data_IF_126765996472
#
_entry.id   IF_126765996472
#
_cell.length_a   1.000
_cell.length_b   1.000
_cell.length_c   1.000
_cell.angle_alpha   90.00
_cell.angle_beta   90.00
_cell.angle_gamma   90.00
#
_symmetry.space_group_name_H-M   'P 1'
#
loop_
_entity.id
_entity.type
_entity.pdbx_description
1 polymer ?
#
# COMPACT_ATOMS: atom_id res chain seq x y z
N UNK A 1 0.68 12.03 33.08
CA UNK A 1 1.50 11.31 32.50
C UNK A 1 2.86 11.40 33.48
N UNK A 2 3.15 10.05 33.52
CA UNK A 2 3.70 9.09 35.24
C UNK A 2 5.95 10.10 34.81
N UNK A 3 5.96 10.35 36.04
CA UNK A 3 7.46 11.17 35.53
C UNK A 3 8.43 10.02 35.82
N UNK A 4 8.46 8.66 35.91
CA UNK A 4 9.19 7.33 35.62
C UNK A 4 9.51 7.16 34.63
N UNK A 5 8.63 7.61 33.42
CA UNK A 5 9.50 7.00 32.20
C UNK A 5 10.18 7.79 31.78
N UNK A 6 10.83 8.95 32.30
CA UNK A 6 11.71 9.79 31.64
C UNK A 6 13.38 8.60 32.60
N UNK A 7 13.50 7.87 33.41
CA UNK A 7 14.53 7.89 33.84
C UNK A 7 14.80 5.87 33.34
N UNK A 8 13.88 5.47 32.52
CA UNK A 8 14.59 4.16 31.95
C UNK A 8 15.64 4.48 30.31
N UNK A 9 16.67 3.40 30.84
CA UNK A 9 17.59 3.91 29.20
C UNK A 9 16.91 3.53 28.52
N UNK A 10 17.61 3.85 27.46
CA UNK A 10 17.35 4.08 26.04
C UNK A 10 16.71 2.97 25.41
N UNK A 11 17.72 1.35 25.63
CA UNK A 11 17.53 0.24 25.22
C UNK A 11 16.49 -0.28 26.38
N UNK A 12 16.00 -0.10 27.54
CA UNK A 12 14.44 -0.90 28.01
C UNK A 12 13.55 0.24 27.55
N UNK A 13 13.18 1.26 26.66
CA UNK A 13 12.22 1.86 26.39
C UNK A 13 12.41 1.04 24.78
N UNK A 14 13.31 1.49 23.99
CA UNK A 14 13.33 0.42 22.75
C UNK A 14 12.73 -0.89 22.70
N UNK A 15 12.98 -1.44 23.59
CA UNK A 15 12.54 -2.96 23.85
C UNK A 15 11.36 -3.21 24.47
N UNK A 16 10.51 -2.11 25.24
CA UNK A 16 9.39 -1.88 25.90
C UNK A 16 8.52 -1.28 24.53
N UNK A 17 8.53 -0.31 23.67
CA UNK A 17 8.21 -0.12 22.08
C UNK A 17 8.10 -1.28 21.23
N UNK A 18 9.25 -1.91 20.71
CA UNK A 18 9.06 -3.69 20.57
C UNK A 18 8.42 -4.56 21.02
N UNK A 19 8.56 -4.44 22.15
CA UNK A 19 7.11 -5.72 22.68
C UNK A 19 5.76 -5.55 22.96
N UNK A 20 5.43 -3.73 22.64
CA UNK A 20 4.21 -3.40 22.32
C UNK A 20 4.06 -3.52 20.62
N UNK A 21 4.67 -3.12 19.94
CA UNK A 21 4.89 -3.20 18.50
C UNK A 21 4.60 -4.65 17.83
N UNK A 22 5.27 -6.18 18.89
CA UNK A 22 4.84 -7.47 18.69
C UNK A 22 3.65 -7.64 19.18
N UNK A 23 3.14 -7.49 20.56
CA UNK A 23 1.70 -8.20 20.82
C UNK A 23 0.51 -6.85 20.59
N UNK A 24 0.86 -5.11 20.51
CA UNK A 24 -0.78 -4.55 20.59
C UNK A 24 -1.14 -4.89 19.22
N UNK A 25 -2.56 -5.38 19.09
CA UNK A 25 -3.81 -5.04 17.76
C UNK A 25 -3.86 -3.70 17.22
N UNK A 26 -3.69 -2.48 18.60
CA UNK A 26 -3.99 -1.37 17.29
C UNK A 26 -2.53 -0.74 17.58
N UNK A 27 -2.46 0.18 16.48
CA UNK A 27 -1.21 0.61 15.54
C UNK A 27 -0.45 1.80 16.97
N UNK A 28 0.42 2.36 16.74
CA UNK A 28 1.52 3.25 17.80
C UNK A 28 1.21 4.50 17.03
N UNK A 29 0.67 5.74 17.28
CA UNK A 29 0.28 6.77 16.63
C UNK A 29 1.95 7.84 17.47
N UNK A 30 2.83 7.93 16.43
CA UNK A 30 4.19 8.66 16.46
C UNK A 30 3.68 10.06 16.31
N UNK A 31 4.10 11.22 16.93
CA UNK A 31 3.94 12.33 16.78
C UNK A 31 5.33 13.02 16.80
N UNK A 32 5.25 14.31 16.00
CA UNK A 32 6.63 14.77 15.48
C UNK A 32 7.15 14.57 14.25
N UNK A 33 6.10 14.16 13.63
CA UNK A 33 7.12 13.80 11.98
C UNK A 33 6.50 14.71 11.31
N UNK A 34 7.42 15.06 10.14
CA UNK A 34 7.07 15.35 9.00
C UNK A 34 6.83 14.45 7.82
N UNK A 35 5.12 14.67 7.15
CA UNK A 35 4.74 14.19 6.44
C UNK A 35 4.52 14.76 4.89
N UNK A 36 4.67 14.07 4.10
CA UNK A 36 4.53 15.12 2.63
C UNK A 36 3.55 14.02 1.50
N UNK A 37 3.02 14.44 1.08
CA UNK A 37 1.71 13.52 0.00
C UNK A 37 2.69 13.45 -1.11
N UNK A 38 2.64 12.54 -2.13
CA UNK A 38 3.55 12.70 -2.98
C UNK A 38 2.41 11.95 -4.11
N UNK A 39 2.18 12.35 -5.18
CA UNK A 39 0.83 12.38 -6.37
C UNK A 39 1.71 11.68 -7.58
N UNK A 40 1.42 10.29 -7.97
CA UNK A 40 1.90 9.38 -8.84
C UNK A 40 3.39 9.72 -8.85
N UNK A 41 3.61 8.70 -10.07
CA UNK A 41 4.92 8.95 -10.06
C UNK A 41 5.93 10.21 -10.40
N UNK A 42 5.09 11.38 -11.27
CA UNK A 42 5.72 12.88 -11.60
C UNK A 42 6.21 13.45 -10.35
N UNK A 43 5.74 13.57 -9.08
CA UNK A 43 6.38 13.90 -7.70
C UNK A 43 6.97 12.57 -7.02
N UNK A 44 7.23 11.21 -7.39
CA UNK A 44 7.23 10.15 -6.86
C UNK A 44 8.70 10.12 -6.85
N UNK A 45 9.10 9.62 -8.45
CA UNK A 45 10.20 9.61 -8.68
C UNK A 45 11.47 10.35 -8.84
N UNK A 46 11.31 11.95 -9.09
CA UNK A 46 12.23 12.76 -8.88
C UNK A 46 12.72 12.97 -6.87
N UNK A 47 11.74 12.59 -5.74
CA UNK A 47 12.55 12.43 -5.01
C UNK A 47 12.67 10.87 -4.33
N UNK A 48 12.59 10.05 -5.15
CA UNK A 48 12.96 9.20 -4.75
C UNK A 48 14.21 8.48 -5.57
N UNK A 49 14.73 9.54 -6.26
CA UNK A 49 16.23 9.15 -6.95
C UNK A 49 17.06 10.17 -6.59
N UNK A 50 16.51 11.52 -5.74
CA UNK A 50 17.06 12.09 -5.12
C UNK A 50 17.80 12.14 -3.61
N UNK A 51 16.56 11.11 -3.09
CA UNK A 51 16.77 10.35 -2.12
C UNK A 51 18.06 8.81 -1.94
N UNK A 52 17.71 7.96 -3.20
CA UNK A 52 18.61 7.22 -3.66
C UNK A 52 20.20 8.28 -3.51
N UNK A 53 20.37 9.12 -4.43
CA UNK A 53 21.55 10.12 -4.36
C UNK A 53 22.28 10.36 -3.20
N UNK A 54 21.18 11.10 -2.29
CA UNK A 54 21.77 11.34 -0.91
C UNK A 54 22.30 10.33 0.25
N UNK A 55 21.77 9.64 -0.34
CA UNK A 55 22.03 8.13 1.00
C UNK A 55 23.29 8.21 1.41
N UNK A 56 24.12 8.07 2.16
CA UNK A 56 25.67 7.84 2.82
C UNK A 56 25.56 6.55 3.32
N UNK A 57 24.61 6.03 3.86
CA UNK A 57 24.93 4.85 4.57
C UNK A 57 23.87 3.26 4.32
N UNK A 58 22.70 3.59 4.39
CA UNK A 58 22.03 2.71 3.72
C UNK A 58 20.89 2.64 3.00
N UNK A 59 20.16 2.27 2.04
CA UNK A 59 19.19 1.77 1.27
C UNK A 59 18.39 0.61 1.41
N UNK A 60 17.12 0.56 1.51
CA UNK A 60 16.55 -0.60 1.89
C UNK A 60 14.63 -0.52 0.85
N UNK A 61 15.05 -0.90 -0.25
CA UNK A 61 13.70 -0.99 -1.25
C UNK A 61 12.81 -2.34 -1.36
N UNK A 62 11.77 -2.16 -0.95
CA UNK A 62 10.60 -3.25 -0.79
C UNK A 62 9.81 -3.07 -2.32
N UNK A 63 9.05 -3.50 -3.11
CA UNK A 63 8.25 -3.20 -3.96
C UNK A 63 8.09 -4.35 -4.36
N UNK A 64 6.49 -4.48 -5.01
CA UNK A 64 5.75 -5.75 -6.16
C UNK A 64 5.99 -5.53 -7.45
N UNK A 65 6.53 -4.43 -8.23
CA UNK A 65 6.62 -4.56 -9.48
C UNK A 65 7.99 -3.59 -9.25
N UNK A 66 9.00 -4.54 -9.88
CA UNK A 66 10.02 -3.44 -10.60
C UNK A 66 9.87 -3.97 -12.18
N UNK A 67 9.78 -2.78 -12.91
CA UNK A 67 10.41 -3.33 -14.38
C UNK A 67 10.88 -2.24 -15.10
N UNK A 68 12.30 -2.90 -16.00
CA UNK A 68 12.95 -2.40 -16.51
C UNK A 68 12.47 -1.33 -17.53
N UNK A 69 11.64 -0.48 -17.41
CA UNK A 69 11.53 0.63 -18.31
C UNK A 69 12.37 1.84 -17.70
N UNK A 70 11.80 3.01 -18.45
CA UNK A 70 12.91 4.20 -18.48
C UNK A 70 12.63 4.68 -17.20
N UNK A 71 11.80 4.68 -15.93
CA UNK A 71 11.68 5.17 -14.69
C UNK A 71 12.76 3.64 -13.82
N UNK A 72 12.53 2.52 -14.19
CA UNK A 72 12.82 1.62 -13.57
C UNK A 72 14.73 1.27 -13.84
N UNK A 73 14.78 1.60 -15.40
CA UNK A 73 16.51 1.83 -15.60
C UNK A 73 16.68 3.20 -14.85
N UNK A 74 16.71 4.22 -14.65
CA UNK A 74 16.94 5.13 -14.15
C UNK A 74 16.94 4.65 -12.56
N UNK A 75 16.41 4.42 -11.72
CA UNK A 75 16.37 3.69 -10.55
C UNK A 75 17.08 2.41 -10.41
N UNK A 76 17.20 1.81 -11.06
CA UNK A 76 18.51 0.73 -11.21
C UNK A 76 19.91 1.62 -11.24
N UNK A 77 20.12 2.16 -12.27
CA UNK A 77 21.47 3.28 -12.30
C UNK A 77 21.77 3.45 -10.74
N UNK A 78 20.19 4.20 -10.51
CA UNK A 78 20.75 4.87 -8.88
C UNK A 78 21.26 4.34 -7.92
N UNK A 79 20.62 3.47 -8.02
CA UNK A 79 21.07 1.88 -6.83
C UNK A 79 22.40 1.39 -7.38
N UNK A 80 22.75 1.30 -8.34
CA UNK A 80 23.98 0.50 -8.56
C UNK A 80 25.05 1.93 -8.19
N UNK A 81 25.06 2.76 -8.77
CA UNK A 81 25.81 4.21 -8.10
C UNK A 81 26.15 4.42 -6.72
N UNK A 82 24.67 3.86 -5.96
CA UNK A 82 25.03 4.57 -4.11
C UNK A 82 26.03 2.80 -3.73
N UNK A 83 25.48 1.89 -4.35
CA UNK A 83 26.13 0.69 -4.33
C UNK A 83 27.76 0.75 -3.97
N UNK A 84 28.23 1.47 -5.74
CA UNK A 84 29.64 1.89 -5.63
C UNK A 84 30.37 3.35 -4.85
N UNK A 85 29.35 4.02 -4.31
CA UNK A 85 29.79 4.88 -3.49
C UNK A 85 29.55 4.27 -1.61
N UNK A 86 29.63 2.96 -1.65
CA UNK A 86 29.85 1.67 -0.18
C UNK A 86 28.51 2.14 0.31
N UNK A 87 27.52 2.93 -0.16
CA UNK A 87 26.23 2.82 0.44
C UNK A 87 25.65 1.15 0.69
N UNK A 88 25.15 0.98 1.80
CA UNK A 88 24.14 -0.64 2.02
C UNK A 88 23.02 -1.13 1.12
N UNK A 89 23.11 -1.45 0.13
CA UNK A 89 21.86 -1.17 -1.26
C UNK A 89 21.39 -2.57 -0.94
N UNK A 90 19.79 -2.89 -0.74
CA UNK A 90 19.40 -3.63 -0.01
C UNK A 90 17.74 -3.70 -0.87
N UNK A 91 17.51 -4.52 -1.95
CA UNK A 91 16.41 -4.54 -2.65
C UNK A 91 15.80 -5.81 -2.73
N UNK A 92 14.40 -5.53 -2.14
CA UNK A 92 13.42 -6.68 -2.24
C UNK A 92 12.19 -7.01 -3.13
N UNK A 93 12.26 -7.60 -3.88
CA UNK A 93 11.33 -7.62 -5.08
C UNK A 93 10.09 -8.67 -5.18
N UNK A 94 8.92 -8.80 -5.37
CA UNK A 94 8.13 -9.83 -5.17
C UNK A 94 8.73 -10.62 -6.79
N UNK A 95 8.93 -11.73 -6.36
CA UNK A 95 9.16 -12.76 -7.79
C UNK A 95 7.77 -13.01 -8.50
N UNK A 96 6.54 -12.47 -8.66
CA UNK A 96 5.93 -12.67 -9.55
C UNK A 96 5.39 -10.93 -9.85
N UNK A 97 5.66 -10.14 -9.55
CA UNK A 97 5.00 -9.23 -9.67
C UNK A 97 6.38 -8.23 -10.89
N UNK A 98 7.60 -9.10 -10.39
CA UNK A 98 8.81 -8.35 -10.88
C UNK A 98 9.29 -9.36 -11.81
N UNK A 99 8.53 -10.54 -12.30
CA UNK A 99 9.17 -11.38 -12.56
C UNK A 99 9.87 -11.27 -14.39
N UNK A 100 9.91 -10.38 -14.87
CA UNK A 100 10.56 -10.03 -16.19
C UNK A 100 11.66 -9.78 -15.78
N UNK A 101 11.77 -8.87 -14.56
CA UNK A 101 12.62 -7.99 -14.66
C UNK A 101 13.99 -8.60 -13.65
N UNK A 102 13.58 -9.63 -13.15
CA UNK A 102 13.88 -10.15 -11.76
C UNK A 102 15.67 -10.47 -12.40
N UNK A 103 15.76 -11.51 -13.02
CA UNK A 103 17.20 -11.73 -13.68
C UNK A 103 18.18 -10.55 -13.73
N UNK A 104 17.91 -10.07 -14.90
CA UNK A 104 18.29 -8.62 -15.28
C UNK A 104 18.84 -7.69 -14.31
N UNK A 105 18.08 -7.32 -12.92
CA UNK A 105 18.10 -6.68 -11.57
C UNK A 105 19.23 -7.36 -11.28
N UNK A 106 19.07 -8.85 -10.76
CA UNK A 106 20.28 -9.42 -10.37
C UNK A 106 21.59 -8.95 -11.13
N UNK A 107 21.55 -9.48 -12.02
CA UNK A 107 22.64 -9.48 -12.97
C UNK A 107 23.39 -7.94 -12.74
N UNK A 108 23.00 -6.72 -12.69
CA UNK A 108 23.36 -5.67 -13.08
C UNK A 108 23.73 -5.31 -11.56
N UNK A 109 22.69 -5.47 -10.43
CA UNK A 109 22.62 -4.64 -9.20
C UNK A 109 24.10 -5.52 -8.32
N UNK A 110 24.15 -6.99 -8.48
CA UNK A 110 24.67 -7.67 -7.34
C UNK A 110 26.81 -7.21 -7.74
N UNK A 111 26.98 -7.06 -9.16
CA UNK A 111 28.76 -7.35 -9.22
C UNK A 111 29.15 -5.70 -8.66
N UNK A 112 27.78 -4.82 -8.46
CA UNK A 112 28.34 -3.43 -7.19
C UNK A 112 28.01 -3.87 -5.94
N UNK A 113 28.18 -4.32 -5.56
CA UNK A 113 27.78 -4.62 -4.44
C UNK A 113 26.35 -4.86 -3.87
N UNK A 114 25.50 -4.38 -4.07
CA UNK A 114 24.34 -4.62 -3.90
C UNK A 114 23.58 -5.72 -3.26
N UNK A 115 23.14 -5.71 -2.58
CA UNK A 115 22.21 -7.00 -2.16
C UNK A 115 20.92 -7.26 -2.54
N UNK A 116 20.30 -7.99 -3.83
CA UNK A 116 18.91 -7.97 -4.32
C UNK A 116 18.60 -9.55 -4.10
N UNK A 117 17.18 -9.48 -3.72
CA UNK A 117 16.86 -10.97 -3.11
C UNK A 117 15.07 -10.89 -3.48
N UNK A 118 14.73 -12.03 -4.20
CA UNK A 118 13.76 -12.47 -4.80
C UNK A 118 12.53 -13.13 -3.83
N UNK A 119 11.84 -12.34 -3.40
CA UNK A 119 10.41 -12.72 -2.47
C UNK A 119 9.59 -13.96 -3.36
N UNK A 120 9.83 -15.35 -2.68
CA UNK A 120 9.21 -16.28 -3.64
C UNK A 120 8.71 -16.36 -5.10
N UNK A 121 10.30 -16.63 -5.94
CA UNK A 121 10.05 -16.83 -6.80
C UNK A 121 8.94 -17.55 -7.64
N UNK A 122 7.92 -17.27 -8.46
CA UNK A 122 7.23 -17.71 -9.13
C UNK A 122 7.84 -19.30 -9.92
N UNK A 123 7.41 -20.64 -8.99
CA UNK A 123 7.32 -21.60 -10.28
C UNK A 123 6.13 -22.39 -10.65
N UNK A 124 6.00 -21.93 -12.10
CA UNK A 124 4.81 -22.01 -12.81
C UNK A 124 4.47 -23.57 -12.83
N UNK A 125 5.12 -24.82 -12.11
CA UNK A 125 4.93 -26.05 -12.08
C UNK A 125 4.38 -26.45 -10.66
N UNK A 126 4.22 -25.35 -9.39
CA UNK A 126 4.02 -25.64 -8.23
C UNK A 126 2.59 -24.55 -8.17
N UNK A 127 1.56 -25.24 -7.80
CA UNK A 127 0.54 -24.22 -6.92
C UNK A 127 0.11 -24.54 -5.58
N UNK A 128 1.38 -24.17 -5.05
CA UNK A 128 1.65 -24.21 -3.93
C UNK A 128 0.91 -23.12 -3.04
N UNK A 129 0.02 -23.48 -2.09
CA UNK A 129 -0.81 -21.95 -1.60
C UNK A 129 0.27 -21.14 -0.89
N UNK A 130 1.17 -21.45 -0.80
CA UNK A 130 2.42 -20.33 0.13
C UNK A 130 2.93 -19.85 -1.03
N UNK A 131 3.12 -19.49 -2.58
CA UNK A 131 2.89 -19.34 -3.51
C UNK A 131 2.19 -17.90 -3.37
N UNK A 132 0.93 -18.38 -3.44
CA UNK A 132 -0.02 -16.96 -3.26
C UNK A 132 0.12 -15.90 -2.09
N UNK A 133 1.08 -15.76 -1.17
CA UNK A 133 1.30 -14.74 -0.73
C UNK A 133 2.36 -13.94 -1.33
N UNK A 134 2.12 -12.79 -1.49
CA UNK A 134 2.50 -11.83 -2.19
C UNK A 134 3.58 -10.92 -1.08
N UNK A 135 4.41 -10.37 -1.77
CA UNK A 135 5.38 -8.57 -1.19
C UNK A 135 4.52 -7.57 -1.95
N UNK A 136 3.26 -7.36 -1.23
CA UNK A 136 3.05 -6.26 -2.20
C UNK A 136 2.99 -4.84 -1.35
N UNK A 137 3.70 -4.66 -0.33
CA UNK A 137 3.62 -3.40 0.45
C UNK A 137 5.09 -2.84 -0.63
N UNK A 138 5.04 -1.28 -0.68
CA UNK A 138 6.06 -0.62 -1.83
C UNK A 138 6.32 0.52 -0.62
N UNK A 139 7.76 0.29 0.27
CA UNK A 139 8.38 0.84 1.15
C UNK A 139 9.99 1.04 0.86
N UNK A 140 10.16 2.28 0.62
CA UNK A 140 12.02 2.56 0.66
C UNK A 140 12.07 3.33 1.90
N UNK A 141 13.52 2.80 2.17
CA UNK A 141 14.41 4.22 3.73
C UNK A 141 15.69 4.29 3.15
N UNK A 142 15.92 5.22 3.38
CA UNK A 142 17.10 5.88 3.39
C UNK A 142 17.75 6.42 4.73
N UNK A 143 18.59 6.06 4.97
CA UNK A 143 19.53 5.91 6.29
C UNK A 143 18.81 5.87 7.49
N UNK A 144 18.01 5.49 7.58
CA UNK A 144 16.85 5.41 8.36
C UNK A 144 16.30 6.56 9.05
N UNK A 145 16.69 7.65 8.07
CA UNK A 145 15.99 8.98 8.53
C UNK A 145 14.65 9.57 7.52
N UNK A 146 14.73 9.06 6.63
CA UNK A 146 13.52 9.39 4.95
C UNK A 146 13.13 7.89 4.63
N UNK A 147 11.97 7.80 4.51
CA UNK A 147 11.11 6.68 4.33
C UNK A 147 10.04 7.11 3.31
N UNK A 148 9.45 6.43 2.21
CA UNK A 148 8.73 6.40 1.76
C UNK A 148 7.73 5.22 1.44
N UNK A 149 6.26 5.08 2.15
CA UNK A 149 5.30 4.24 1.82
C UNK A 149 3.99 4.42 0.91
N UNK A 150 3.69 3.62 0.12
CA UNK A 150 2.46 3.98 -0.57
C UNK A 150 1.86 2.95 -1.46
N UNK A 151 1.36 3.01 -3.11
CA UNK A 151 0.93 2.48 -4.00
C UNK A 151 1.85 2.03 -4.83
N UNK A 152 2.55 3.53 -5.15
CA UNK A 152 3.14 3.13 -6.07
C UNK A 152 4.67 2.50 -6.51
N UNK A 153 4.56 1.72 -7.75
CA UNK A 153 5.12 0.43 -7.98
C UNK A 153 6.77 1.49 -8.30
N UNK A 154 8.17 0.79 -9.07
CA UNK A 154 8.67 0.83 -9.49
C UNK A 154 8.35 0.45 -10.98
N UNK A 155 7.41 1.54 -12.24
CA UNK A 155 7.60 1.29 -13.72
C UNK A 155 6.76 2.63 -13.75
N UNK A 156 7.07 2.79 -14.95
CA UNK A 156 6.86 4.10 -15.39
C UNK A 156 4.80 3.98 -15.52
N UNK A 157 4.67 5.45 -14.98
CA UNK A 157 3.30 5.65 -14.97
C UNK A 157 2.26 5.21 -16.37
N UNK A 158 3.05 6.06 -17.51
CA UNK A 158 2.57 5.20 -18.25
C UNK A 158 2.47 4.04 -19.39
N UNK A 159 3.04 3.44 -18.79
CA UNK A 159 3.31 1.80 -18.76
C UNK A 159 1.87 0.65 -18.72
N UNK A 160 1.08 0.95 -19.58
CA UNK A 160 0.09 0.50 -19.43
C UNK A 160 -0.28 -0.97 -20.55
N UNK A 161 -1.16 -1.78 -19.82
CA UNK A 161 -0.99 -3.29 -20.38
C UNK A 161 -1.96 -2.95 -21.85
N UNK A 162 -2.39 -1.90 -22.41
CA UNK A 162 -3.16 -2.09 -23.72
C UNK A 162 -2.08 -1.97 -24.84
N UNK A 163 -3.01 -2.55 -25.75
CA UNK A 163 -2.44 -2.40 -27.03
C UNK A 163 -2.39 -0.55 -27.60
N UNK A 164 -1.38 -0.78 -28.47
CA UNK A 164 -1.85 0.82 -29.06
C UNK A 164 -3.05 0.43 -30.05
N UNK A 165 -3.44 1.46 -30.52
CA UNK A 165 -3.47 3.08 -29.71
C UNK A 165 -4.30 3.55 -28.73
N UNK A 166 -4.60 2.76 -28.18
CA UNK A 166 -5.51 2.99 -26.86
C UNK A 166 -4.88 3.28 -25.88
N UNK A 167 -3.42 2.65 -25.52
CA UNK A 167 -2.56 2.98 -24.27
C UNK A 167 -1.90 4.69 -25.02
N UNK A 168 -1.86 4.90 -25.63
CA UNK A 168 -1.62 5.96 -26.53
C UNK A 168 -2.56 7.52 -26.01
N UNK A 169 -3.83 7.20 -25.76
CA UNK A 169 -4.73 7.92 -25.10
C UNK A 169 -5.27 8.14 -23.44
N UNK A 170 -4.31 6.81 -22.69
CA UNK A 170 -4.38 6.89 -21.15
C UNK A 170 -3.68 8.07 -20.71
N UNK A 171 -4.08 8.60 -19.72
CA UNK A 171 -3.36 9.51 -18.65
C UNK A 171 -2.73 8.74 -18.25
N UNK A 172 -1.35 9.58 -16.78
CA UNK A 172 -0.66 8.52 -16.13
C UNK A 172 -1.25 7.87 -15.00
N UNK A 173 -1.10 6.84 -14.80
CA UNK A 173 -1.82 6.31 -13.43
C UNK A 173 -2.00 7.06 -12.01
N UNK A 174 -3.22 7.01 -11.42
CA UNK A 174 -3.23 7.63 -10.38
C UNK A 174 -3.42 6.97 -9.14
N UNK A 175 -2.17 7.15 -8.36
CA UNK A 175 -1.64 6.47 -7.37
C UNK A 175 -1.01 7.81 -6.18
N UNK A 176 -0.76 6.97 -4.70
CA UNK A 176 -0.29 8.11 -4.03
C UNK A 176 0.96 7.62 -3.16
N UNK A 177 2.04 7.92 -3.05
CA UNK A 177 2.87 7.31 -1.71
C UNK A 177 2.74 9.05 -0.46
N UNK A 178 3.55 8.38 0.15
CA UNK A 178 3.92 9.80 1.22
C UNK A 178 5.45 9.36 1.85
N UNK A 179 6.23 10.59 1.89
CA UNK A 179 7.67 10.77 2.42
C UNK A 179 7.36 11.23 3.77
N UNK A 180 7.84 10.13 4.57
CA UNK A 180 8.27 10.11 5.86
C UNK A 180 9.54 10.40 6.77
N UNK A 181 9.92 11.72 7.19
CA UNK A 181 10.76 11.82 8.32
C UNK A 181 10.05 11.72 9.90
N UNK A 182 11.24 11.61 10.94
CA UNK A 182 10.88 11.94 12.11
C UNK A 182 10.50 10.12 12.84
N UNK A 183 10.01 10.75 13.99
CA UNK A 183 9.83 9.36 14.92
C UNK A 183 9.44 8.04 14.38
N UNK A 184 8.20 7.85 13.47
CA UNK A 184 7.67 7.03 12.37
C UNK A 184 8.73 6.06 11.72
N UNK A 185 9.71 6.53 10.95
CA UNK A 185 10.31 6.59 10.47
C UNK A 185 11.43 4.73 11.34
N UNK A 186 11.44 5.42 12.41
CA UNK A 186 12.12 4.31 13.28
C UNK A 186 11.29 2.82 13.23
N UNK A 187 9.94 2.44 13.41
CA UNK A 187 8.91 1.47 13.21
C UNK A 187 9.15 1.33 11.70
N UNK A 188 8.87 1.87 10.59
CA UNK A 188 9.26 1.82 9.33
C UNK A 188 10.52 0.49 9.12
N UNK A 189 11.72 1.42 9.61
CA UNK A 189 13.19 0.53 9.78
C UNK A 189 13.21 -0.31 10.02
N UNK A 190 12.36 -0.50 11.58
CA UNK A 190 12.87 -2.06 12.23
C UNK A 190 11.54 -3.07 11.48
N UNK A 191 10.40 -2.65 10.63
CA UNK A 191 9.50 -3.77 10.15
C UNK A 191 10.45 -4.39 8.62
N UNK A 192 11.50 -3.12 8.15
CA UNK A 192 11.88 -3.62 6.99
C UNK A 192 13.19 -4.98 6.92
N UNK A 193 13.96 -3.84 8.37
CA UNK A 193 14.91 -4.59 8.42
C UNK A 193 15.01 -6.15 8.94
N UNK A 194 13.57 -6.45 9.34
CA UNK A 194 13.08 -7.60 9.72
C UNK A 194 12.45 -7.91 9.00
N UNK A 195 11.87 -7.63 8.11
CA UNK A 195 11.62 -8.75 6.34
C UNK A 195 12.66 -8.91 6.19
N UNK A 196 13.29 -8.09 5.89
CA UNK A 196 14.82 -8.31 4.83
C UNK A 196 15.67 -9.72 6.16
N UNK A 197 16.22 -9.17 6.83
CA UNK A 197 16.59 -10.31 8.11
C UNK A 197 15.72 -11.78 7.49
N UNK A 198 14.64 -11.87 7.85
CA UNK A 198 13.80 -12.86 8.01
C UNK A 198 13.78 -13.76 6.70
N UNK A 199 13.61 -13.12 5.51
CA UNK A 199 13.85 -13.59 3.93
C UNK A 199 15.21 -14.12 3.52
N UNK A 200 16.17 -13.20 4.34
CA UNK A 200 17.37 -13.44 3.87
C UNK A 200 17.66 -15.29 4.97
N UNK A 201 17.35 -14.76 6.19
CA UNK A 201 17.85 -16.48 6.94
C UNK A 201 16.86 -17.38 5.93
N UNK A 202 15.91 -17.22 5.47
CA UNK A 202 15.08 -18.15 4.77
C UNK A 202 15.97 -18.41 3.45
N UNK A 203 16.17 -17.88 2.54
CA UNK A 203 16.63 -18.24 1.35
C UNK A 203 18.26 -18.68 1.38
N UNK A 204 18.88 -17.59 2.08
CA UNK A 204 20.59 -17.98 2.57
C UNK A 204 20.64 -18.89 3.71
N UNK A 205 21.49 -19.81 2.70
CA UNK A 205 21.94 -21.28 3.48
C UNK A 205 22.89 -20.28 4.38
N UNK A 206 23.52 -18.78 4.49
CA UNK A 206 24.51 -18.79 5.72
C UNK A 206 23.26 -17.73 6.70
N UNK A 207 23.36 -17.58 7.72
CA UNK A 207 22.59 -16.77 8.70
C UNK A 207 23.49 -15.71 8.54
N UNK A 208 22.45 -14.45 8.15
CA UNK A 208 23.37 -12.73 8.61
C UNK A 208 24.17 -12.83 9.99
N UNK A 209 25.26 -12.34 9.98
CA UNK A 209 25.64 -11.76 11.31
C UNK A 209 25.43 -11.26 12.59
N UNK A 210 24.13 -10.53 12.06
CA UNK A 210 23.10 -10.03 13.41
C UNK A 210 21.85 -10.39 13.04
N UNK A 211 20.87 -10.08 14.25
CA UNK A 211 19.28 -9.60 14.34
C UNK A 211 19.31 -8.43 13.80
N UNK A 212 18.38 -7.58 13.29
CA UNK A 212 17.75 -6.16 13.07
C UNK A 212 17.95 -5.97 14.47
N UNK A 213 18.49 -4.59 15.06
CA UNK A 213 19.07 -4.06 16.14
C UNK A 213 17.78 -2.88 16.09
N UNK A 214 17.01 -3.00 17.28
CA UNK A 214 16.27 -1.56 17.32
C UNK A 214 16.92 -0.51 17.32
N UNK A 215 16.81 -0.08 16.25
CA UNK A 215 17.07 1.55 15.49
C UNK A 215 16.79 2.58 16.51
N UNK A 216 17.25 3.93 17.40
CA UNK A 216 16.54 4.46 17.73
C UNK A 216 15.71 5.66 16.80
N UNK A 217 14.66 5.39 17.61
CA UNK A 217 13.39 6.38 16.60
C UNK A 217 14.54 7.71 16.39
N UNK A 218 14.25 8.37 14.68
CA UNK A 218 14.82 9.49 14.47
C UNK A 218 14.20 10.56 15.44
N UNK A 219 15.00 12.14 15.85
CA UNK A 219 14.18 12.95 15.99
C UNK A 219 13.00 13.83 15.81
N UNK A 220 12.79 14.18 16.44
CA UNK A 220 11.47 15.09 15.44
C UNK A 220 11.89 16.01 14.87
N UNK A 221 10.63 16.04 13.81
CA UNK A 221 11.05 16.54 12.72
C UNK A 221 10.09 17.97 11.86
N UNK A 222 9.01 17.78 12.40
CA UNK A 222 7.53 18.35 12.67
C UNK A 222 6.74 18.18 13.42
N UNK A 223 5.43 18.18 13.29
CA UNK A 223 4.82 18.35 14.50
C UNK A 223 3.12 17.24 13.74
N UNK A 224 3.40 16.67 12.59
CA UNK A 224 2.40 15.35 12.03
C UNK A 224 2.54 14.70 13.27
N UNK A 225 0.99 13.91 13.35
CA UNK A 225 1.12 12.07 14.55
C UNK A 225 0.79 11.72 12.98
N UNK A 226 1.10 10.38 13.00
CA UNK A 226 1.09 9.23 11.98
C UNK A 226 1.55 8.09 12.98
N UNK A 227 0.55 7.11 12.03
CA UNK A 227 1.22 5.54 12.42
C UNK A 227 1.46 3.88 11.16
N UNK A 228 2.28 3.53 11.68
CA UNK A 228 2.24 2.87 10.14
C UNK A 228 1.35 1.36 10.80
N UNK A 229 0.38 1.64 9.44
CA UNK A 229 -0.82 0.08 9.33
C UNK A 229 0.11 -1.09 8.63
N UNK A 230 0.72 -2.14 9.25
CA UNK A 230 1.02 -3.25 8.73
C UNK A 230 -0.05 -4.28 8.14
N UNK A 231 -0.12 -5.24 7.91
CA UNK A 231 -0.69 -5.99 7.31
C UNK A 231 0.13 -7.49 7.05
N UNK A 232 -0.09 -8.33 7.87
CA UNK A 232 0.61 -9.79 7.03
C UNK A 232 -0.04 -10.73 7.67
N UNK A 233 0.18 -11.92 7.44
CA UNK A 233 -0.60 -13.37 7.44
C UNK A 233 -0.64 -13.72 8.54
N UNK A 234 -0.13 -13.21 9.66
CA UNK A 234 0.02 -13.98 11.05
C UNK A 234 -0.95 -12.92 12.06
N UNK A 235 -0.35 -12.12 12.43
CA UNK A 235 -0.48 -11.32 13.79
C UNK A 235 -1.27 -10.14 13.18
N UNK A 236 -1.35 -9.35 11.93
CA UNK A 236 -1.78 -8.28 11.44
C UNK A 236 -2.76 -8.05 10.57
N UNK A 237 -4.08 -9.45 10.17
CA UNK A 237 -4.40 -9.50 9.31
C UNK A 237 -5.40 -8.72 9.22
N UNK A 238 -6.44 -7.66 10.23
CA UNK A 238 -6.96 -7.14 10.10
C UNK A 238 -6.47 -5.52 10.70
N UNK A 239 -5.29 -5.16 10.73
CA UNK A 239 -5.05 -3.78 11.33
C UNK A 239 -5.44 -3.16 10.76
N UNK A 240 -5.16 -2.98 9.15
CA UNK A 240 -5.79 -1.78 8.06
C UNK A 240 -7.25 -2.09 8.24
N UNK A 241 -7.94 -2.92 7.93
CA UNK A 241 -9.64 -2.80 7.99
C UNK A 241 -9.73 -2.48 9.25
N UNK A 242 -9.31 -2.33 10.43
CA UNK A 242 -9.43 -1.91 11.76
C UNK A 242 -9.70 -0.50 12.16
N UNK A 243 -8.45 0.28 11.07
CA UNK A 243 -7.88 1.46 11.42
C UNK A 243 -9.18 2.09 10.35
N UNK A 244 -9.55 1.34 9.46
CA UNK A 244 -10.34 2.15 8.66
C UNK A 244 -12.25 2.48 9.36
N UNK A 245 -12.29 1.27 10.24
CA UNK A 245 -13.29 0.77 10.71
C UNK A 245 -13.70 1.81 12.40
N UNK A 246 -12.26 2.26 12.51
CA UNK A 246 -12.15 2.96 13.83
C UNK A 246 -11.92 4.49 13.49
N UNK A 247 -11.58 4.82 12.45
CA UNK A 247 -11.86 6.37 12.01
C UNK A 247 -13.71 6.12 11.38
N UNK A 248 -14.36 5.39 10.66
CA UNK A 248 -15.50 5.41 10.48
C UNK A 248 -16.48 5.90 11.72
N UNK A 249 -15.75 5.31 13.04
CA UNK A 249 -17.21 5.12 13.85
C UNK A 249 -16.80 6.53 14.52
N UNK A 250 -15.81 7.44 14.12
CA UNK A 250 -15.70 8.73 14.55
C UNK A 250 -16.45 9.84 13.77
N UNK A 251 -16.87 9.09 12.15
CA UNK A 251 -16.69 10.17 11.42
C UNK A 251 -18.22 11.31 11.47
N UNK A 252 -18.46 12.36 11.23
CA UNK A 252 -19.04 13.53 11.49
C UNK A 252 -19.83 14.01 10.20
N UNK A 253 -18.82 14.31 8.79
CA UNK A 253 -19.48 15.11 7.79
C UNK A 253 -19.09 13.87 7.15
N UNK A 254 -17.91 13.36 6.63
CA UNK A 254 -17.58 13.02 5.11
C UNK A 254 -16.47 11.71 5.10
N UNK A 255 -16.93 10.88 4.26
CA UNK A 255 -15.73 9.79 4.58
C UNK A 255 -15.91 10.09 2.96
N UNK A 256 -14.44 9.78 2.40
CA UNK A 256 -14.03 9.40 0.88
C UNK A 256 -12.98 8.50 0.80
N UNK A 257 -13.26 7.65 0.13
CA UNK A 257 -12.18 6.74 -0.20
C UNK A 257 -11.99 6.70 -1.61
N UNK A 258 -10.41 6.05 -2.05
CA UNK A 258 -10.14 5.97 -3.58
C UNK A 258 -9.68 4.58 -3.67
N UNK A 259 -9.90 3.59 -4.17
CA UNK A 259 -9.53 2.15 -4.12
C UNK A 259 -9.63 1.68 -5.22
N UNK A 260 -8.34 1.11 -6.10
CA UNK A 260 -7.90 0.30 -7.35
C UNK A 260 -9.22 -0.82 -7.51
N UNK A 261 -9.33 -2.07 -6.13
CA UNK A 261 -9.98 -2.88 -6.19
C UNK A 261 -10.73 -2.88 -5.00
N UNK A 262 -12.19 -2.60 -5.20
CA UNK A 262 -12.79 -2.47 -3.92
C UNK A 262 -14.07 -3.10 -3.88
N UNK A 263 -13.62 -4.69 -3.13
CA UNK A 263 -14.28 -5.94 -2.66
C UNK A 263 -14.62 -5.82 -1.24
N UNK A 264 -15.44 -5.57 -0.81
CA UNK A 264 -14.90 -5.12 1.02
C UNK A 264 -15.82 -6.11 1.60
N UNK A 265 -15.61 -6.60 2.48
CA UNK A 265 -16.10 -7.79 3.40
C UNK A 265 -17.59 -7.04 4.25
N UNK A 266 -18.19 -8.17 4.46
CA UNK A 266 -19.85 -7.75 4.81
C UNK A 266 -20.11 -6.49 5.83
N UNK A 267 -18.93 -6.53 6.60
CA UNK A 267 -19.33 -5.60 7.79
C UNK A 267 -18.37 -4.38 7.58
N UNK A 268 -17.67 -4.19 6.80
CA UNK A 268 -17.33 -3.12 5.78
C UNK A 268 -17.67 -2.23 5.11
N UNK A 269 -19.04 -2.91 4.13
CA UNK A 269 -19.56 -2.64 3.77
C UNK A 269 -21.30 -2.17 4.58
N UNK A 270 -21.60 -2.59 5.46
CA UNK A 270 -22.55 -2.77 6.55
C UNK A 270 -22.00 -0.89 7.04
N UNK A 271 -21.18 -0.83 7.53
CA UNK A 271 -20.54 0.62 8.10
C UNK A 271 -20.28 2.03 7.29
N UNK A 272 -20.34 1.09 6.13
CA UNK A 272 -20.65 2.31 4.92
C UNK A 272 -21.87 2.90 4.63
N UNK A 273 -23.11 1.83 4.66
CA UNK A 273 -24.18 2.17 4.88
C UNK A 273 -24.80 2.82 5.75
N UNK A 274 -24.23 2.44 7.05
CA UNK A 274 -24.47 3.16 8.68
C UNK A 274 -24.08 4.65 8.70
N UNK A 275 -23.08 4.83 7.81
CA UNK A 275 -22.62 6.09 8.09
C UNK A 275 -23.30 6.84 7.08
N UNK A 276 -23.49 6.86 5.98
CA UNK A 276 -24.80 7.40 5.08
C UNK A 276 -26.13 7.50 5.39
N UNK A 277 -26.75 6.41 6.45
CA UNK A 277 -28.00 6.82 7.12
C UNK A 277 -27.78 7.52 7.85
N UNK A 278 -26.24 7.60 8.33
CA UNK A 278 -26.86 8.44 9.88
C UNK A 278 -26.37 10.02 9.41
N UNK A 279 -26.48 10.05 8.43
CA UNK A 279 -26.03 11.76 7.42
C UNK A 279 -24.11 12.09 7.07
N UNK A 280 -23.85 11.00 7.22
CA UNK A 280 -22.25 11.33 6.63
C UNK A 280 -21.99 11.28 5.18
N UNK A 281 -21.51 11.90 4.40
CA UNK A 281 -21.75 11.79 3.22
C UNK A 281 -20.12 10.67 2.65
N UNK A 282 -20.92 9.64 2.10
CA UNK A 282 -19.73 8.44 1.79
C UNK A 282 -19.62 8.92 0.63
N UNK A 283 -18.39 9.17 -0.25
CA UNK A 283 -18.00 9.05 -1.45
C UNK A 283 -16.87 7.88 -2.24
N UNK A 284 -16.95 7.11 -2.87
CA UNK A 284 -16.33 6.10 -3.46
C UNK A 284 -15.46 6.14 -4.87
N UNK A 285 -14.10 6.28 -4.85
CA UNK A 285 -13.45 6.87 -6.52
C UNK A 285 -12.98 5.53 -6.74
N UNK A 286 -13.15 4.67 -7.93
CA UNK A 286 -13.26 3.54 -7.74
C UNK A 286 -12.40 3.63 -9.35
N UNK A 287 -11.76 2.32 -9.90
CA UNK A 287 -11.50 2.13 -10.83
C UNK A 287 -12.82 1.79 -11.80
N UNK A 288 -12.61 3.01 -13.02
CA UNK A 288 -13.70 2.50 -13.84
C UNK A 288 -13.12 1.90 -15.97
N UNK A 289 -11.98 1.97 -15.67
CA UNK A 289 -11.00 1.14 -16.57
C UNK A 289 -11.00 -0.48 -16.27
N UNK A 290 -11.20 -1.43 -16.91
CA UNK A 290 -11.66 -2.69 -16.94
C UNK A 290 -9.81 -3.46 -17.40
N UNK A 291 -9.08 -3.67 -16.12
CA UNK A 291 -7.79 -4.24 -16.24
C UNK A 291 -7.63 -5.67 -15.80
N UNK A 292 -8.59 -6.27 -14.93
CA UNK A 292 -8.63 -7.29 -14.26
C UNK A 292 -9.99 -7.68 -14.43
N UNK A 293 -10.58 -7.70 -15.56
CA UNK A 293 -12.21 -8.12 -15.73
C UNK A 293 -13.01 -9.59 -14.74
N UNK A 294 -12.24 -10.01 -13.84
CA UNK A 294 -12.95 -11.05 -12.93
C UNK A 294 -13.51 -9.79 -11.66
N UNK A 295 -12.46 -8.92 -11.00
CA UNK A 295 -12.37 -8.32 -10.34
C UNK A 295 -13.15 -6.60 -10.61
N UNK A 296 -13.07 -6.81 -11.78
CA UNK A 296 -14.16 -5.50 -11.77
C UNK A 296 -15.59 -5.79 -12.28
N UNK A 297 -15.97 -7.22 -12.94
CA UNK A 297 -17.55 -7.47 -12.49
C UNK A 297 -17.63 -7.68 -11.31
N UNK A 298 -17.38 -8.33 -10.22
CA UNK A 298 -16.77 -8.56 -8.97
C UNK A 298 -17.22 -7.67 -8.33
N UNK A 299 -17.13 -6.24 -8.30
CA UNK A 299 -16.78 -5.27 -7.73
C UNK A 299 -18.42 -4.37 -8.28
N UNK A 300 -18.72 -4.50 -9.45
CA UNK A 300 -19.65 -4.02 -9.70
C UNK A 300 -21.07 -4.27 -9.40
N UNK A 301 -21.07 -5.84 -8.95
CA UNK A 301 -21.50 -6.56 -8.66
C UNK A 301 -22.61 -5.98 -6.90
N UNK A 302 -21.76 -5.03 -6.62
CA UNK A 302 -21.54 -4.62 -4.92
C UNK A 302 -22.64 -2.86 -4.93
N UNK A 303 -22.11 -2.51 -6.51
CA UNK A 303 -22.61 -0.75 -6.60
C UNK A 303 -24.33 -0.95 -6.22
N UNK A 304 -24.77 -1.26 -6.42
CA UNK A 304 -26.60 -1.37 -6.47
C UNK A 304 -27.27 -1.58 -4.91
N UNK A 305 -26.33 -2.17 -3.86
CA UNK A 305 -26.46 -2.11 -2.75
C UNK A 305 -26.18 -0.70 -1.89
N UNK A 306 -24.47 -0.75 -2.39
CA UNK A 306 -24.03 0.78 -1.79
C UNK A 306 -24.71 1.92 -2.19
N UNK A 307 -24.88 2.15 -3.87
CA UNK A 307 -26.12 3.38 -4.48
C UNK A 307 -27.17 3.34 -3.33
N UNK A 308 -27.50 2.12 -2.95
CA UNK A 308 -29.53 2.25 -2.54
C UNK A 308 -29.07 2.62 -1.10
N UNK A 309 -27.73 2.30 -0.22
CA UNK A 309 -28.22 3.23 1.21
C UNK A 309 -27.38 4.85 0.88
N UNK A 310 -27.18 5.13 0.26
CA UNK A 310 -26.71 6.72 -0.06
C UNK A 310 -25.49 6.93 -0.32
N UNK A 311 -24.36 5.80 -0.37
CA UNK A 311 -22.89 5.71 -1.23
C UNK A 311 -22.79 6.26 -2.11
N UNK A 312 -22.71 7.29 -2.53
CA UNK A 312 -22.21 7.64 -3.69
C UNK A 312 -20.83 7.37 -4.67
N UNK A 313 -20.95 6.78 -5.55
CA UNK A 313 -19.48 6.08 -6.33
C UNK A 313 -19.12 6.58 -7.62
N UNK A 314 -18.18 7.02 -7.63
CA UNK A 314 -17.35 8.04 -8.95
C UNK A 314 -16.52 6.87 -9.52
N UNK A 315 -16.83 6.49 -11.00
CA UNK A 315 -15.79 5.77 -12.03
C UNK A 315 -14.63 6.60 -12.35
N UNK A 316 -13.89 6.57 -12.15
CA UNK A 316 -12.47 7.13 -12.52
C UNK A 316 -11.76 6.15 -13.72
N UNK A 317 -11.99 7.46 -15.45
CA UNK A 317 -11.64 6.64 -16.51
C UNK A 317 -10.89 7.17 -17.41
N UNK A 318 -9.68 8.39 -16.83
CA UNK A 318 -8.31 8.80 -18.43
C UNK A 318 -7.71 7.78 -17.86
N UNK A 319 -7.47 7.19 -16.97
CA UNK A 319 -6.51 6.46 -16.53
C UNK A 319 -6.48 4.89 -15.49
N UNK A 320 -5.80 4.32 -15.08
CA UNK A 320 -5.50 2.95 -14.45
C UNK A 320 -5.64 4.13 -12.71
N UNK A 321 -6.90 4.01 -11.80
CA UNK A 321 -6.71 4.50 -11.12
C UNK A 321 -6.05 3.73 -9.78
N UNK A 322 -4.58 3.60 -9.61
CA UNK A 322 -4.06 2.32 -8.49
C UNK A 322 -3.88 2.57 -7.20
N UNK A 323 -4.85 4.19 -7.01
CA UNK A 323 -4.99 4.69 -5.08
C UNK A 323 -5.39 3.44 -4.32
N UNK A 324 -4.81 3.78 -2.99
CA UNK A 324 -5.32 3.05 -1.96
C UNK A 324 -5.24 3.86 -0.71
N UNK A 325 -6.43 4.99 -0.69
CA UNK A 325 -6.47 6.26 -0.13
C UNK A 325 -7.55 6.34 0.64
N UNK A 326 -7.95 6.70 2.10
CA UNK A 326 -8.83 7.72 2.11
C UNK A 326 -8.75 8.90 3.26
N UNK A 327 -9.70 9.65 3.40
CA UNK A 327 -9.79 11.14 4.09
C UNK A 327 -11.24 10.44 4.88
N UNK A 328 -11.04 11.20 6.38
CA UNK A 328 -12.48 10.96 6.92
C UNK A 328 -12.20 12.18 7.51
N UNK A 329 -13.50 13.50 7.64
CA UNK A 329 -13.92 14.52 8.18
C UNK A 329 -12.38 15.62 7.93
N UNK A 330 -12.22 15.12 6.87
CA UNK A 330 -10.49 16.23 6.88
C UNK A 330 -9.96 16.01 8.19
N UNK A 331 -9.42 15.57 9.06
CA UNK A 331 -8.40 14.96 10.25
C UNK A 331 -8.22 13.97 10.27
N UNK A 332 -8.50 12.51 9.32
CA UNK A 332 -7.63 11.55 9.54
C UNK A 332 -7.68 11.19 7.80
N UNK A 333 -6.38 10.98 7.29
CA UNK A 333 -6.40 10.36 6.23
C UNK A 333 -5.14 8.90 6.30
N UNK A 334 -5.31 7.97 5.22
CA UNK A 334 -4.54 6.82 4.77
C UNK A 334 -4.30 7.08 3.67
N UNK A 335 -2.80 6.38 3.40
CA UNK A 335 -1.73 6.37 2.13
C UNK A 335 -1.27 5.09 2.49
N UNK A 336 -1.73 3.89 1.65
CA UNK A 336 -0.44 2.82 1.08
C UNK A 336 -0.65 2.24 0.17
N UNK A 337 -0.40 0.40 0.17
CA UNK A 337 -0.61 -0.36 -0.72
C UNK A 337 -1.81 -1.06 -0.73
N UNK A 338 -2.51 -1.25 0.22
CA UNK A 338 -3.62 -2.01 0.66
C UNK A 338 -4.74 -2.00 0.16
N UNK A 339 -5.25 -2.59 -1.14
CA UNK A 339 -6.74 -2.55 -1.08
C UNK A 339 -7.66 -3.05 -0.45
N UNK A 340 -8.97 -2.92 -0.74
CA UNK A 340 -10.40 -2.74 0.02
C UNK A 340 -10.78 -4.07 -0.76
N UNK A 341 -10.11 -5.52 -0.87
CA UNK A 341 -10.23 -6.56 -1.34
C UNK A 341 -10.12 -8.06 -0.40
N UNK A 342 -10.44 -9.25 -0.51
CA UNK A 342 -10.15 -10.22 -0.07
C UNK A 342 -8.93 -10.65 -0.09
N UNK A 343 -8.23 -10.77 -1.42
CA UNK A 343 -7.04 -10.79 -1.77
C UNK A 343 -6.01 -10.35 -1.46
N UNK A 344 -5.88 -8.58 -0.70
CA UNK A 344 -5.03 -8.11 -0.44
C UNK A 344 -5.56 -8.18 1.24
N UNK A 345 -6.20 -8.26 1.59
CA UNK A 345 -6.62 -8.93 2.57
C UNK A 345 -6.60 -9.64 3.93
N UNK A 346 -5.87 -11.06 2.50
CA UNK A 346 -5.38 -12.28 3.12
C UNK A 346 -4.96 -12.87 2.66
N UNK A 347 -3.96 -12.77 1.77
CA UNK A 347 -2.40 -13.15 1.06
C UNK A 347 -1.21 -12.25 0.97
N UNK A 348 -1.59 -10.77 1.29
CA UNK A 348 -0.53 -9.99 0.63
C UNK A 348 -0.13 -9.07 2.16
N UNK A 349 1.68 -9.37 1.93
CA UNK A 349 1.88 -8.50 3.12
C UNK A 349 1.96 -7.37 1.96
N UNK A 350 1.64 -6.08 3.42
CA UNK A 350 0.68 -4.72 3.04
C UNK A 350 1.82 -3.40 4.31
N UNK A 351 1.78 -2.26 3.68
CA UNK A 351 1.74 -1.61 4.59
C UNK A 351 0.87 -0.13 4.12
N UNK A 352 0.13 0.72 5.32
CA UNK A 352 -0.30 2.15 5.43
C UNK A 352 0.34 2.97 5.61
N UNK A 353 0.31 4.43 6.00
CA UNK A 353 0.49 5.34 6.70
C UNK A 353 -0.71 5.80 6.80
N UNK A 354 -1.43 5.76 8.06
CA UNK A 354 -2.56 6.59 8.98
C UNK A 354 -1.61 8.13 9.27
N UNK A 355 -2.69 9.10 9.09
CA UNK A 355 -1.92 10.58 9.05
C UNK A 355 -3.16 11.19 10.11
N UNK A 356 -2.82 12.00 11.05
CA UNK A 356 -3.70 12.75 12.29
C UNK A 356 -3.33 13.95 12.29
N UNK A 357 -3.40 14.33 10.90
CA UNK A 357 -3.52 15.86 10.64
C UNK A 357 -4.18 16.87 9.46
N UNK A 358 -4.77 17.85 9.71
CA UNK A 358 -5.55 18.49 8.63
C UNK A 358 -5.26 18.82 7.37
N UNK A 359 -3.93 19.24 7.38
CA UNK A 359 -3.71 20.17 6.49
C UNK A 359 -3.11 18.66 5.05
N UNK A 360 -2.58 17.98 5.89
CA UNK A 360 -2.49 16.69 5.06
C UNK A 360 -3.84 15.81 4.49
N UNK A 361 -4.74 15.93 5.42
CA UNK A 361 -5.78 14.90 5.03
C UNK A 361 -6.44 16.19 3.72
N UNK A 362 -6.74 17.33 4.40
CA UNK A 362 -7.06 18.36 3.21
C UNK A 362 -6.11 18.48 1.73
N UNK A 363 -5.18 18.40 1.70
CA UNK A 363 -4.70 18.36 0.58
C UNK A 363 -4.89 16.76 -0.44
N UNK A 364 -4.92 15.90 0.67
CA UNK A 364 -5.40 14.53 -0.20
C UNK A 364 -7.08 15.05 -0.83
N UNK A 365 -7.75 14.99 0.39
CA UNK A 365 -9.47 15.35 -0.46
C UNK A 365 -9.71 16.69 -1.83
N UNK A 366 -8.92 17.42 -1.22
CA UNK A 366 -8.35 17.80 -2.77
C UNK A 366 -8.38 17.47 -4.35
N UNK A 367 -7.16 16.73 -4.25
CA UNK A 367 -6.33 15.72 -4.96
C UNK A 367 -7.49 14.53 -5.65
N UNK A 368 -8.06 14.04 -4.40
CA UNK A 368 -9.45 13.14 -4.77
C UNK A 368 -10.69 13.87 -5.77
N UNK A 369 -10.95 15.05 -4.87
CA UNK A 369 -12.21 15.93 -5.33
C UNK A 369 -11.87 16.59 -6.80
N UNK A 370 -10.47 17.00 -6.96
CA UNK A 370 -10.72 17.51 -8.36
C UNK A 370 -10.32 15.81 -9.50
N UNK A 371 -9.99 14.80 -8.87
CA UNK A 371 -10.11 13.55 -9.86
C UNK A 371 -11.54 13.51 -9.96
N UNK A 372 -12.72 13.60 -9.08
CA UNK A 372 -14.13 13.42 -8.55
C UNK A 372 -14.86 13.93 -9.86
N UNK A 373 -14.49 15.67 -9.81
CA UNK A 373 -14.67 16.55 -10.59
C UNK A 373 -14.74 16.52 -12.04
N UNK A 374 -13.61 16.36 -12.27
CA UNK A 374 -12.76 16.67 -13.75
C UNK A 374 -13.23 15.28 -14.33
N UNK A 375 -12.82 14.10 -13.83
CA UNK A 375 -12.22 12.63 -14.42
C UNK A 375 -12.86 11.87 -14.14
N UNK A 376 -14.28 11.63 -13.59
CA UNK A 376 -14.93 10.34 -12.73
C UNK A 376 -16.54 11.12 -13.63
N UNK A 377 -17.17 9.44 -13.34
CA UNK A 377 -18.26 9.50 -13.52
C UNK A 377 -18.99 8.90 -12.65
N UNK A 378 -20.32 9.85 -12.18
CA UNK A 378 -21.02 9.24 -10.84
C UNK A 378 -21.93 7.86 -11.50
N UNK A 379 -22.21 7.09 -10.57
CA UNK A 379 -22.85 5.92 -11.00
C UNK A 379 -24.08 5.92 -9.81
N UNK A 380 -24.90 6.02 -10.69
CA UNK A 380 -26.26 6.33 -10.00
C UNK A 380 -27.44 5.00 -9.86
N UNK A 381 -28.50 5.37 -9.54
CA UNK A 381 -29.40 4.13 -9.80
C UNK A 381 -30.27 3.68 -10.81
N UNK A 382 -30.05 4.45 -11.47
CA UNK A 382 -30.67 4.62 -13.14
C UNK A 382 -29.13 3.73 -14.13
N UNK A 383 -28.37 4.35 -13.56
CA UNK A 383 -26.88 3.29 -14.22
C UNK A 383 -26.91 1.74 -14.14
N UNK A 384 -26.87 1.83 -12.59
CA UNK A 384 -27.30 0.52 -12.17
C UNK A 384 -28.59 -0.28 -12.48
N UNK A 385 -29.52 0.67 -12.53
CA UNK A 385 -30.82 -0.13 -13.57
C UNK A 385 -31.14 -0.65 -15.01
N UNK A 386 -30.16 0.30 -16.00
CA UNK A 386 -29.98 0.01 -16.93
C UNK A 386 -28.90 -0.64 -17.55
N UNK A 387 -27.99 -1.83 -16.39
CA UNK A 387 -27.56 -2.65 -16.98
C UNK A 387 -28.52 -4.15 -17.49
N UNK A 388 -28.01 -4.19 -18.20
CA UNK A 388 -28.75 -5.62 -19.14
C UNK A 388 -28.78 -7.04 -18.19
N UNK A 389 -29.78 -7.52 -17.81
CA UNK A 389 -29.43 -9.01 -16.63
C UNK A 389 -28.27 -9.58 -16.87
N UNK A 390 -27.87 -9.79 -18.35
CA UNK A 390 -26.88 -10.71 -18.49
C UNK A 390 -25.47 -10.16 -17.79
N UNK A 391 -25.41 -8.58 -18.01
CA UNK A 391 -24.12 -7.97 -17.06
C UNK A 391 -24.34 -8.18 -15.54
N UNK A 392 -25.65 -8.04 -15.17
CA UNK A 392 -25.63 -8.31 -13.64
C UNK A 392 -25.42 -9.64 -13.00
N UNK A 393 -25.93 -11.17 -13.97
CA UNK A 393 -25.56 -12.02 -13.81
C UNK A 393 -23.95 -12.45 -13.88
N UNK A 394 -23.30 -11.85 -15.07
CA UNK A 394 -22.13 -11.77 -14.92
C UNK A 394 -21.32 -11.55 -13.69
N UNK A 395 -21.57 -9.92 -13.28
CA UNK A 395 -21.23 -9.31 -12.09
C UNK A 395 -21.69 -10.40 -10.60
N UNK A 396 -22.77 -10.70 -10.89
CA UNK A 396 -23.13 -11.84 -9.54
C UNK A 396 -22.02 -13.05 -9.67
N UNK A 397 -21.90 -13.75 -10.94
CA UNK A 397 -21.10 -14.76 -10.51
C UNK A 397 -19.91 -14.37 -10.94
N UNK A 398 -19.04 -13.62 -10.94
CA UNK A 398 -17.77 -13.05 -10.90
C UNK A 398 -17.82 -12.99 -9.09
N UNK A 399 -18.37 -12.05 -8.41
CA UNK A 399 -18.53 -11.84 -7.19
C UNK A 399 -18.49 -13.34 -6.22
N UNK A 400 -19.51 -14.09 -6.81
CA UNK A 400 -19.23 -15.51 -5.66
C UNK A 400 -18.08 -16.63 -5.84
N UNK A 401 -17.67 -16.21 -7.59
CA UNK A 401 -15.95 -16.98 -7.65
C UNK A 401 -15.33 -16.51 -7.18
N UNK A 402 -14.77 -15.00 -6.70
CA UNK A 402 -13.80 -14.21 -6.03
C UNK A 402 -14.00 -14.91 -4.78
N UNK A 403 -15.51 -14.68 -3.90
CA UNK A 403 -15.71 -15.28 -2.45
C UNK A 403 -15.03 -16.76 -2.05
N UNK A 404 -15.16 -17.66 -3.54
CA UNK A 404 -15.18 -18.61 -3.50
C UNK A 404 -13.45 -19.17 -3.22
N UNK A 405 -12.98 -18.63 -4.25
CA UNK A 405 -11.28 -18.31 -4.29
C UNK A 405 -11.17 -17.76 -3.35
N UNK A 406 -11.41 -16.65 -2.69
CA UNK A 406 -11.10 -16.32 -1.33
C UNK A 406 -11.18 -17.30 -0.11
N UNK A 407 -11.77 -18.11 0.39
CA UNK A 407 -12.51 -19.41 1.45
C UNK A 407 -11.71 -20.41 1.05
N UNK A 408 -11.11 -20.80 -0.09
CA UNK A 408 -10.35 -21.96 -0.68
C UNK A 408 -8.86 -21.73 -0.47
N UNK A 409 -8.74 -20.12 -0.66
CA UNK A 409 -6.66 -19.90 -0.40
C UNK A 409 -7.08 -19.62 1.03
N UNK A 410 -7.73 -19.58 2.05
CA UNK A 410 -7.68 -18.80 3.47
C UNK A 410 -8.22 -20.15 4.72
N UNK A 411 -8.93 -21.47 3.81
CA UNK A 411 -9.07 -22.37 4.81
C UNK A 411 -7.72 -23.11 5.12
N UNK A 412 -7.41 -22.80 6.71
CA UNK A 412 -6.28 -23.45 7.28
C UNK A 412 -6.14 -25.18 6.92
N UNK A 413 -5.29 -25.99 6.39
CA UNK A 413 -4.99 -26.89 6.78
C UNK A 413 -4.77 -27.20 7.96
N UNK A 414 -6.09 -27.35 8.94
CA UNK A 414 -5.97 -28.17 10.09
C UNK A 414 -5.80 -29.57 10.00
N UNK A 415 -4.39 -30.11 10.02
CA UNK A 415 -4.03 -31.45 9.55
C UNK A 415 -2.67 -31.63 10.09
#
# INVERSE_FOLDING_TARGET
>A
MNEQVLLEPPARRAERVFRKLSTSTRPIVYAGNRVELLRNGTEYFPRLLAAIDAAAQSIYIETYIFELDDIGERVCAALAAAAQRAVAVHLLIDGFGSQAAADLLIARLRPTGAKVIVFRRARWWRLERRLLRRLHRKVSLFDNRLAFVGGINIIDDYHHPDPEPVRAKLGPRFDFAVACEGPLVGAIAFTVTRLWWTVSVLQMRRRPSSRPELIEPPSATGNVRAALLLRDNLRNRSTIERAYLDAFSHARSEVLIANAYFLPGKKFRDELCNLAERGVRVRLLLQGLVEYRLQHYAQQALYGDLVKCGVEIYEYTPSYLHAKVAVVDQKWATVGSSNIDPYSLLLAREANVAVYDEAFAQDLQHALEEAIANDSTLVDDEACARRSPMRRATSWIAYQLVRLLTVVATRRDDG
#
